data_IF_784992749753
#
_entry.id   IF_784992749753
#
_cell.length_a   1.000
_cell.length_b   1.000
_cell.length_c   1.000
_cell.angle_alpha   90.00
_cell.angle_beta   90.00
_cell.angle_gamma   90.00
#
_symmetry.space_group_name_H-M   'P 1'
#
loop_
_entity.id
_entity.type
_entity.pdbx_description
1 polymer ?
#
# COMPACT_ATOMS: atom_id res chain seq x y z
N UNK A 1 0.84 4.12 27.28
CA UNK A 1 1.04 4.13 26.06
C UNK A 1 2.22 2.95 25.61
N UNK A 2 1.86 1.98 25.22
CA UNK A 2 2.79 0.64 24.86
C UNK A 2 4.03 1.08 23.94
N UNK A 3 5.36 1.18 24.45
CA UNK A 3 6.60 0.71 24.34
C UNK A 3 6.59 0.31 22.90
N UNK A 4 6.06 0.37 22.35
CA UNK A 4 6.65 -0.52 20.61
C UNK A 4 6.94 0.10 19.95
N UNK A 5 8.24 -0.42 20.29
CA UNK A 5 9.46 -0.26 18.73
C UNK A 5 9.28 -0.67 17.78
N UNK A 6 7.81 -1.13 17.46
CA UNK A 6 7.85 -2.02 15.71
C UNK A 6 6.41 -1.71 15.44
N UNK A 7 5.86 -1.72 13.92
CA UNK A 7 4.87 -1.46 13.39
C UNK A 7 4.02 -2.63 13.52
N UNK A 8 2.96 -3.03 13.92
CA UNK A 8 1.78 -3.67 14.14
C UNK A 8 0.83 -3.36 13.22
N UNK A 9 -0.23 -4.48 12.34
CA UNK A 9 -1.51 -4.08 11.98
C UNK A 9 -2.11 -4.28 13.18
N UNK A 10 -2.98 -2.54 12.98
CA UNK A 10 -3.91 -2.77 14.19
C UNK A 10 -3.13 -0.89 15.09
N UNK A 11 -1.96 -0.84 14.83
CA UNK A 11 -1.53 0.38 14.90
C UNK A 11 -1.88 1.60 14.33
N UNK A 12 -1.82 2.86 15.09
CA UNK A 12 -1.85 3.85 13.83
C UNK A 12 -0.13 4.41 13.07
N UNK A 13 -0.94 4.40 11.80
CA UNK A 13 0.24 4.31 10.88
C UNK A 13 1.71 5.50 11.20
N UNK A 14 2.68 5.40 11.29
CA UNK A 14 3.92 6.43 11.75
C UNK A 14 3.60 7.41 10.36
N UNK A 15 3.38 8.76 11.33
CA UNK A 15 3.67 9.73 10.32
C UNK A 15 4.78 10.26 9.47
N UNK A 16 4.97 10.69 7.99
CA UNK A 16 5.78 11.28 7.89
C UNK A 16 5.40 12.69 6.92
N UNK A 17 6.92 13.24 6.31
CA UNK A 17 6.56 14.42 5.52
C UNK A 17 7.57 14.15 4.63
N UNK A 18 7.60 14.07 3.27
CA UNK A 18 8.75 14.36 2.53
C UNK A 18 8.41 14.68 0.84
N UNK A 19 9.69 14.94 0.33
CA UNK A 19 9.19 15.16 -0.75
C UNK A 19 8.74 14.07 -1.81
N UNK A 20 7.75 14.76 -2.80
CA UNK A 20 8.27 13.91 -3.81
C UNK A 20 7.53 14.49 -5.42
N UNK A 21 7.77 13.18 -5.92
CA UNK A 21 7.15 13.36 -7.48
C UNK A 21 5.90 13.31 -7.90
N UNK A 22 5.24 14.09 -8.51
CA UNK A 22 3.83 13.61 -9.06
C UNK A 22 3.46 14.92 -10.49
N UNK A 23 2.71 14.56 -11.71
CA UNK A 23 2.83 15.09 -12.62
C UNK A 23 4.40 15.86 -12.68
N UNK A 24 5.54 15.05 -13.08
CA UNK A 24 6.15 15.55 -13.14
C UNK A 24 6.98 16.53 -12.81
N UNK A 25 6.21 17.17 -11.50
CA UNK A 25 6.48 18.02 -10.43
C UNK A 25 7.09 17.52 -9.13
N UNK A 26 7.89 18.52 -8.21
CA UNK A 26 8.56 18.06 -6.76
C UNK A 26 6.88 18.61 -6.20
N UNK A 27 6.46 17.77 -5.21
CA UNK A 27 5.93 18.29 -4.01
C UNK A 27 5.83 17.97 -3.12
N UNK A 28 5.46 18.55 -1.82
CA UNK A 28 5.56 18.39 -0.80
C UNK A 28 4.47 17.57 -0.10
N UNK A 29 4.72 16.32 0.03
CA UNK A 29 3.72 15.18 0.84
C UNK A 29 4.19 14.59 2.34
N UNK A 30 2.37 14.78 3.19
CA UNK A 30 2.32 14.51 4.02
C UNK A 30 1.48 13.37 4.58
N UNK A 31 1.45 12.40 4.73
CA UNK A 31 0.42 11.20 5.22
C UNK A 31 -0.39 11.56 5.72
N UNK A 32 -0.70 12.65 6.32
CA UNK A 32 -1.89 13.38 6.90
C UNK A 32 -2.71 13.82 5.97
N UNK A 33 -2.16 14.72 4.70
CA UNK A 33 -2.93 15.03 3.95
C UNK A 33 -3.63 14.10 3.26
N UNK A 34 -4.14 12.69 3.16
CA UNK A 34 -4.51 11.73 2.64
C UNK A 34 -5.43 10.60 3.87
N UNK A 35 -5.34 11.08 4.99
CA UNK A 35 -6.52 10.46 5.80
C UNK A 35 -8.06 11.12 5.86
N UNK A 36 -9.26 10.38 6.15
CA UNK A 36 -10.31 10.42 5.37
C UNK A 36 -10.55 9.38 4.31
N UNK A 37 -9.40 9.13 3.75
CA UNK A 37 -9.66 8.09 2.54
C UNK A 37 -8.36 6.94 2.67
N UNK A 38 -8.53 6.04 2.16
CA UNK A 38 -7.67 4.35 2.38
C UNK A 38 -6.56 5.45 1.60
N UNK A 39 -5.51 4.41 2.29
CA UNK A 39 -4.45 4.72 1.97
C UNK A 39 -3.33 3.48 1.20
N UNK A 40 -3.00 3.24 0.63
CA UNK A 40 -1.86 2.04 0.06
C UNK A 40 -0.69 2.77 -0.17
N UNK A 41 0.22 2.11 0.95
CA UNK A 41 1.62 2.31 0.97
C UNK A 41 2.31 1.67 0.28
N UNK A 42 3.19 2.02 -1.18
CA UNK A 42 3.96 0.90 -1.60
C UNK A 42 5.13 0.72 -2.10
N UNK A 43 6.08 0.65 -1.15
CA UNK A 43 7.53 0.28 -0.46
C UNK A 43 7.96 -0.40 -1.86
N UNK A 44 9.06 -0.18 -2.58
CA UNK A 44 9.97 -0.38 -3.56
C UNK A 44 11.75 -0.22 -3.24
N UNK A 45 12.40 -1.11 -3.56
CA UNK A 45 13.41 -1.44 -3.35
C UNK A 45 14.48 0.35 -3.86
N UNK A 46 14.80 0.23 -5.04
CA UNK A 46 15.50 1.14 -6.15
C UNK A 46 14.86 1.39 -7.41
N UNK A 47 14.86 2.64 -7.77
CA UNK A 47 14.48 2.94 -9.04
C UNK A 47 15.71 2.68 -10.15
N UNK A 48 15.47 2.15 -11.63
CA UNK A 48 16.46 1.25 -12.32
C UNK A 48 16.56 0.37 -12.19
N UNK A 49 15.94 -0.46 -11.86
CA UNK A 49 15.53 -2.32 -11.29
C UNK A 49 14.59 -2.86 -12.04
N UNK A 50 14.77 -4.37 -11.50
CA UNK A 50 13.97 -5.16 -12.21
C UNK A 50 12.92 -5.21 -12.53
N UNK A 51 12.37 -5.71 -10.79
CA UNK A 51 10.80 -5.85 -10.86
C UNK A 51 9.97 -4.85 -10.81
N UNK A 52 10.85 -3.52 -9.93
CA UNK A 52 10.13 -2.33 -9.28
C UNK A 52 9.39 -1.40 -10.63
N UNK A 53 9.64 -1.66 -11.70
CA UNK A 53 9.21 -0.59 -12.88
C UNK A 53 7.52 -1.62 -12.46
N UNK A 54 7.51 -3.20 -12.68
CA UNK A 54 6.72 -3.68 -13.09
C UNK A 54 5.43 -3.65 -11.97
N UNK A 55 6.04 -3.25 -10.67
CA UNK A 55 4.94 -3.23 -9.99
C UNK A 55 4.22 -1.58 -10.20
N UNK A 56 5.58 -0.56 -9.91
CA UNK A 56 4.86 0.74 -10.03
C UNK A 56 4.21 0.79 -11.46
N UNK A 57 4.04 0.31 -12.67
CA UNK A 57 3.09 0.15 -13.71
C UNK A 57 2.00 -0.40 -12.77
N UNK A 58 1.86 -1.11 -12.56
CA UNK A 58 0.73 -2.39 -12.34
C UNK A 58 -0.34 -1.24 -11.28
N UNK A 59 0.17 -0.82 -10.66
CA UNK A 59 -0.98 -0.63 -9.62
C UNK A 59 -0.97 1.00 -10.53
N UNK A 60 -0.37 1.97 -11.29
CA UNK A 60 -0.71 3.03 -11.97
C UNK A 60 -1.90 2.58 -12.93
N UNK A 61 -1.21 1.48 -13.38
CA UNK A 61 -2.55 1.49 -14.73
C UNK A 61 -3.75 0.88 -14.28
N UNK A 62 -3.92 0.19 -12.80
CA UNK A 62 -5.05 0.12 -12.41
C UNK A 62 -5.30 1.05 -10.91
N UNK A 63 -4.84 2.00 -10.44
CA UNK A 63 -5.05 3.30 -10.12
C UNK A 63 -6.72 3.83 -10.28
N UNK A 64 -7.41 3.48 -11.39
CA UNK A 64 -8.95 3.90 -11.27
C UNK A 64 -10.15 2.96 -10.36
N UNK A 65 -9.13 1.96 -10.10
CA UNK A 65 -9.88 1.24 -9.41
C UNK A 65 -9.92 1.33 -7.83
N UNK A 66 -8.83 1.63 -7.25
CA UNK A 66 -8.70 2.24 -6.02
C UNK A 66 -9.59 3.76 -5.90
N UNK A 67 -9.38 4.56 -7.14
CA UNK A 67 -9.71 5.76 -6.53
C UNK A 67 -11.32 5.42 -6.71
N UNK A 68 -11.78 4.30 -6.95
CA UNK A 68 -13.17 3.98 -7.46
C UNK A 68 -13.78 3.23 -5.86
N UNK A 69 -12.66 2.97 -5.29
CA UNK A 69 -12.80 2.47 -3.43
C UNK A 69 -12.39 3.74 -3.10
N UNK A 70 -12.40 4.71 -2.93
CA UNK A 70 -12.06 5.59 -2.36
C UNK A 70 -10.39 5.82 -1.47
N UNK A 71 -10.07 5.03 -2.19
CA UNK A 71 -8.47 4.90 -2.10
C UNK A 71 -7.30 5.61 -2.97
N UNK A 72 -6.39 6.13 -2.21
CA UNK A 72 -5.32 6.71 -2.66
C UNK A 72 -3.85 5.71 -2.69
N UNK A 73 -2.76 5.75 -3.60
CA UNK A 73 -1.53 5.07 -4.07
C UNK A 73 -0.43 6.16 -3.78
N UNK A 74 0.69 5.96 -2.99
CA UNK A 74 2.27 6.54 -2.44
C UNK A 74 3.18 5.17 -2.84
N UNK A 75 3.88 4.95 -4.01
CA UNK A 75 4.92 4.88 -4.11
C UNK A 75 6.13 5.22 -3.02
N UNK A 76 6.91 4.25 -2.49
CA UNK A 76 7.83 4.89 -1.65
C UNK A 76 9.34 4.22 -1.35
N UNK A 77 10.49 4.79 -2.28
CA UNK A 77 11.71 4.28 -2.13
C UNK A 77 13.09 4.86 -1.57
N UNK A 78 13.72 5.18 -1.19
CA UNK A 78 15.08 5.28 -0.69
C UNK A 78 15.98 6.00 -1.46
N UNK A 79 15.59 6.36 -2.71
CA UNK A 79 16.17 7.42 -4.02
C UNK A 79 15.56 8.70 -4.01
N UNK A 80 16.71 9.81 -4.33
CA UNK A 80 15.96 11.43 -4.09
C UNK A 80 14.60 11.53 -5.32
N UNK A 81 13.68 12.71 -4.88
CA UNK A 81 13.09 12.86 -6.07
C UNK A 81 13.77 13.60 -7.17
N UNK A 82 15.19 13.56 -7.19
CA UNK A 82 15.57 14.33 -8.79
C UNK A 82 15.65 12.26 -9.60
N UNK A 83 15.82 11.74 -8.39
CA UNK A 83 16.37 9.81 -9.35
C UNK A 83 14.51 9.26 -9.91
N UNK A 84 13.68 9.62 -8.92
CA UNK A 84 12.31 9.70 -9.02
C UNK A 84 11.94 9.98 -11.10
N UNK A 85 12.07 11.32 -10.77
CA UNK A 85 11.46 12.08 -11.91
C UNK A 85 12.21 12.31 -13.25
N UNK A 86 13.65 11.69 -13.01
CA UNK A 86 14.15 10.79 -14.02
C UNK A 86 13.93 9.91 -14.73
N UNK A 87 13.59 8.69 -13.76
CA UNK A 87 12.83 7.22 -14.16
C UNK A 87 11.28 7.42 -14.83
N UNK A 88 10.69 8.58 -14.33
CA UNK A 88 8.97 9.22 -14.79
C UNK A 88 9.46 9.29 -16.40
N UNK A 89 10.39 10.21 -16.60
CA UNK A 89 10.58 10.79 -17.87
C UNK A 89 11.49 9.18 -18.92
N UNK A 90 11.59 8.46 -18.30
CA UNK A 90 12.22 7.07 -19.27
C UNK A 90 10.86 6.62 -19.88
N UNK A 91 10.91 6.10 -21.06
CA UNK A 91 9.89 5.31 -21.42
C UNK A 91 9.63 3.78 -20.64
N UNK A 92 8.78 3.18 -20.55
CA UNK A 92 8.50 1.85 -20.30
C UNK A 92 9.31 1.22 -20.77
N UNK A 93 9.69 0.97 -22.13
CA UNK A 93 10.13 0.09 -23.33
C UNK A 93 11.79 -0.22 -23.03
N UNK A 94 12.16 1.53 -22.27
CA UNK A 94 13.29 1.34 -21.79
C UNK A 94 13.95 1.08 -20.56
N UNK A 95 13.12 0.77 -19.85
CA UNK A 95 13.09 0.71 -18.47
C UNK A 95 12.35 1.60 -17.18
N UNK A 96 11.74 2.44 -18.11
CA UNK A 96 11.74 3.71 -17.20
C UNK A 96 9.88 3.31 -16.84
N UNK A 97 9.38 4.36 -15.94
CA UNK A 97 8.03 4.10 -15.65
C UNK A 97 6.88 4.87 -16.09
N UNK A 98 7.36 5.81 -16.90
CA UNK A 98 6.84 6.73 -17.92
C UNK A 98 5.84 7.81 -16.97
N UNK A 99 4.80 8.11 -17.23
CA UNK A 99 3.26 8.93 -16.56
C UNK A 99 3.08 8.06 -15.37
N UNK A 100 3.08 8.52 -14.40
CA UNK A 100 2.59 7.64 -13.15
C UNK A 100 1.17 8.63 -12.84
N UNK A 101 -0.13 8.14 -12.68
CA UNK A 101 -1.69 8.45 -11.45
C UNK A 101 -1.50 9.19 -10.01
N UNK A 102 -0.45 8.50 -9.67
CA UNK A 102 0.05 8.46 -8.15
C UNK A 102 1.62 8.89 -7.78
N UNK A 103 1.67 9.56 -6.85
CA UNK A 103 3.48 9.98 -6.45
C UNK A 103 4.24 8.99 -6.05
N UNK A 104 5.54 9.11 -6.47
CA UNK A 104 6.24 8.95 -5.87
C UNK A 104 7.19 9.51 -4.62
N UNK A 105 6.92 9.37 -3.47
CA UNK A 105 7.84 9.85 -2.51
C UNK A 105 9.31 9.55 -1.98
N UNK A 106 10.11 10.07 -2.16
CA UNK A 106 11.42 10.55 -1.57
C UNK A 106 11.78 9.78 0.06
N UNK A 107 12.21 8.67 0.47
CA UNK A 107 12.51 8.61 1.42
C UNK A 107 13.89 8.47 1.52
N UNK A 108 15.09 9.52 1.23
CA UNK A 108 16.34 9.69 0.84
C UNK A 108 17.00 9.87 2.33
N UNK A 109 16.23 10.12 3.57
CA UNK A 109 16.95 9.81 5.01
C UNK A 109 16.30 8.15 5.64
N UNK A 110 15.69 7.75 4.58
CA UNK A 110 15.36 6.22 5.18
C UNK A 110 14.76 6.19 6.20
N UNK A 111 13.99 7.09 7.20
CA UNK A 111 13.10 6.91 8.91
C UNK A 111 11.87 6.74 8.10
N UNK A 112 11.18 6.42 6.57
CA UNK A 112 9.80 6.33 6.44
C UNK A 112 10.34 4.75 6.43
N UNK A 113 11.35 4.32 6.09
CA UNK A 113 10.88 2.75 5.59
C UNK A 113 11.66 2.53 7.29
N UNK A 114 12.34 2.60 8.21
CA UNK A 114 12.91 2.75 9.43
C UNK A 114 11.39 2.56 9.92
N UNK A 115 10.61 3.78 9.91
CA UNK A 115 9.09 3.64 11.12
C UNK A 115 8.35 2.59 10.86
N UNK A 116 8.50 1.83 9.49
CA UNK A 116 7.95 1.14 8.73
C UNK A 116 8.07 -0.63 8.80
N UNK A 117 9.48 -0.51 9.74
CA UNK A 117 10.33 -2.06 9.87
C UNK A 117 10.86 -2.29 8.67
N UNK A 118 10.89 -1.98 7.49
CA UNK A 118 11.44 -3.01 6.32
C UNK A 118 12.17 -2.21 5.92
N UNK A 119 13.38 -1.44 6.07
CA UNK A 119 14.27 -1.51 5.83
C UNK A 119 15.40 -2.38 5.95
N UNK A 120 16.16 -2.65 5.14
CA UNK A 120 17.39 -4.11 5.29
C UNK A 120 18.52 -3.20 5.88
N UNK A 121 19.66 -3.91 5.75
CA UNK A 121 20.65 -3.84 6.32
C UNK A 121 21.78 -3.24 4.73
N UNK A 122 21.09 -2.94 3.61
CA UNK A 122 22.16 -2.55 2.65
C UNK A 122 21.23 -1.07 2.80
N UNK A 123 20.25 -0.61 3.62
CA UNK A 123 19.50 0.47 3.37
C UNK A 123 18.75 0.71 1.94
N UNK A 124 18.33 -0.27 2.07
CA UNK A 124 16.64 -0.73 0.76
C UNK A 124 15.58 -1.00 1.42
N UNK A 125 14.38 -0.55 1.05
CA UNK A 125 13.42 -0.67 1.37
C UNK A 125 13.04 -2.65 0.91
N UNK A 126 12.63 -3.33 1.71
CA UNK A 126 12.02 -4.16 1.18
C UNK A 126 10.70 -3.54 0.04
N UNK A 127 10.25 -4.95 -0.22
CA UNK A 127 8.58 -4.95 -0.65
C UNK A 127 7.42 -5.05 0.08
N UNK A 128 8.37 -3.81 1.21
CA UNK A 128 6.52 -3.76 1.57
C UNK A 128 5.36 -3.24 1.37
N UNK A 129 3.97 -3.80 1.42
CA UNK A 129 2.98 -2.64 1.35
C UNK A 129 1.95 -2.84 2.38
N UNK A 130 0.88 -1.78 2.61
CA UNK A 130 0.46 -1.42 3.92
C UNK A 130 -0.95 -0.66 3.45
N UNK A 131 -1.86 -1.09 4.33
CA UNK A 131 -3.21 -0.67 3.60
C UNK A 131 -3.69 -0.32 4.90
N UNK A 132 -3.83 1.77 4.98
CA UNK A 132 -4.22 2.41 6.36
C UNK A 132 -5.35 2.64 5.96
N UNK A 133 -6.66 2.66 6.83
CA UNK A 133 -8.00 3.20 6.62
C UNK A 133 -7.98 4.82 6.86
N UNK A 134 -9.48 5.06 6.67
CA UNK A 134 -9.57 6.92 6.95
C UNK A 134 -9.12 7.59 8.18
N UNK A 135 -9.29 6.54 9.15
CA UNK A 135 -8.65 6.92 10.60
C UNK A 135 -7.29 7.17 11.25
N UNK A 136 -6.43 6.16 9.99
CA UNK A 136 -4.59 6.33 9.84
C UNK A 136 -4.79 5.04 10.67
N UNK A 137 -5.53 4.15 10.81
CA UNK A 137 -5.02 2.44 11.38
C UNK A 137 -5.04 1.85 10.25
N UNK A 138 -3.21 1.25 10.43
CA UNK A 138 -3.05 -0.08 9.20
C UNK A 138 -3.99 -1.32 9.81
N UNK A 139 -4.66 -1.61 8.61
CA UNK A 139 -5.25 -3.21 8.55
C UNK A 139 -4.46 -3.73 8.11
N UNK A 140 -3.72 -3.91 6.66
CA UNK A 140 -2.84 -4.87 6.40
C UNK A 140 -1.61 -4.40 6.08
N UNK A 141 -0.96 -5.55 5.85
CA UNK A 141 0.67 -5.50 5.72
C UNK A 141 0.90 -6.91 4.87
N UNK A 142 1.57 -6.57 3.62
CA UNK A 142 2.61 -8.08 3.06
C UNK A 142 3.84 -6.91 2.99
N UNK A 143 4.62 -8.33 3.44
CA UNK A 143 6.25 -7.96 2.80
C UNK A 143 7.25 -8.73 2.27
N UNK A 144 7.21 -8.89 0.65
CA UNK A 144 7.67 -9.88 -0.31
C UNK A 144 9.76 -9.36 -0.10
N UNK A 145 10.21 -10.75 0.22
CA UNK A 145 11.75 -10.48 0.03
C UNK A 145 11.86 -9.77 -1.71
N UNK A 146 13.14 -9.48 -2.07
CA UNK A 146 13.04 -8.38 -2.65
C UNK A 146 13.23 -9.23 -4.44
N UNK A 147 13.26 -10.51 -4.65
CA UNK A 147 13.54 -11.03 -5.67
C UNK A 147 11.57 -11.25 -6.34
N UNK A 148 10.47 -11.36 -5.43
CA UNK A 148 9.05 -11.64 -5.16
C UNK A 148 8.45 -10.45 -5.84
N UNK A 149 7.98 -10.06 -6.74
CA UNK A 149 6.70 -8.82 -6.70
C UNK A 149 5.58 -9.22 -6.28
N UNK A 150 4.67 -7.94 -5.82
CA UNK A 150 3.75 -8.54 -4.76
C UNK A 150 2.21 -8.42 -6.12
N UNK A 151 1.64 -8.93 -6.30
CA UNK A 151 -0.21 -9.07 -6.44
C UNK A 151 -0.68 -7.84 -6.58
N UNK A 152 -1.41 -6.66 -7.34
CA UNK A 152 -2.19 -5.93 -7.03
C UNK A 152 -3.83 -6.13 -7.04
N UNK A 153 -4.24 -6.97 -7.74
CA UNK A 153 -5.85 -7.86 -7.12
C UNK A 153 -5.65 -7.82 -5.95
N UNK A 154 -4.66 -8.87 -5.26
CA UNK A 154 -4.77 -9.24 -4.10
C UNK A 154 -4.93 -7.81 -3.36
N UNK A 155 -4.56 -6.56 -3.70
CA UNK A 155 -3.92 -5.72 -2.57
C UNK A 155 -5.93 -5.07 -2.59
N UNK A 156 -6.35 -4.89 -4.14
CA UNK A 156 -7.31 -4.69 -4.37
C UNK A 156 -8.67 -5.46 -3.47
N UNK A 157 -8.58 -6.93 -3.36
CA UNK A 157 -8.77 -7.94 -3.10
C UNK A 157 -9.18 -7.33 -1.25
N UNK A 158 -7.95 -7.43 -1.07
CA UNK A 158 -7.95 -7.13 0.52
C UNK A 158 -8.67 -5.60 0.96
N UNK A 159 -8.56 -4.40 0.42
CA UNK A 159 -9.18 -3.11 0.36
C UNK A 159 -10.84 -3.49 0.67
N UNK A 160 -11.11 -3.94 -0.23
CA UNK A 160 -12.53 -4.49 -0.40
C UNK A 160 -13.17 -5.37 0.45
N UNK A 161 -12.38 -6.27 1.35
CA UNK A 161 -12.97 -6.78 2.33
C UNK A 161 -12.56 -5.99 3.68
N UNK A 162 -11.79 -5.17 4.26
CA UNK A 162 -11.09 -4.31 4.27
C UNK A 162 -12.78 -3.36 4.82
N UNK A 163 -12.97 -2.75 3.85
CA UNK A 163 -14.06 -1.64 3.77
C UNK A 163 -15.54 -2.53 3.55
N UNK A 164 -15.41 -3.60 3.54
CA UNK A 164 -16.93 -4.44 3.91
C UNK A 164 -17.36 -4.64 5.22
N UNK A 165 -16.12 -5.37 6.14
CA UNK A 165 -16.20 -5.69 7.60
C UNK A 165 -16.68 -4.45 8.32
N UNK A 166 -15.88 -3.32 7.73
CA UNK A 166 -16.09 -1.69 8.51
C UNK A 166 -17.51 -1.27 7.83
N UNK A 167 -18.12 -1.38 6.98
CA UNK A 167 -19.49 -1.74 6.51
C UNK A 167 -20.16 -2.41 7.58
N UNK A 168 -20.00 -4.11 7.66
CA UNK A 168 -20.69 -4.67 8.00
C UNK A 168 -20.07 -5.26 9.36
N UNK A 169 -20.30 -4.30 10.55
CA UNK A 169 -19.64 -4.56 11.73
C UNK A 169 -19.71 -5.96 12.37
N UNK A 170 -20.75 -6.83 12.41
CA UNK A 170 -21.23 -7.54 12.67
C UNK A 170 -21.03 -8.89 11.34
N UNK A 171 -20.18 -8.58 10.71
CA UNK A 171 -19.67 -9.72 9.59
C UNK A 171 -18.18 -9.50 9.27
N UNK A 172 -17.69 -11.21 9.22
CA UNK A 172 -16.01 -10.90 9.02
C UNK A 172 -16.06 -11.94 7.30
N UNK A 173 -15.30 -11.48 6.61
CA UNK A 173 -14.63 -11.98 5.39
C UNK A 173 -14.17 -13.46 5.87
N UNK A 174 -14.63 -14.22 4.97
CA UNK A 174 -13.51 -16.23 5.09
C UNK A 174 -12.40 -15.82 4.23
N UNK A 175 -11.93 -17.08 4.25
CA UNK A 175 -10.74 -17.45 3.24
C UNK A 175 -11.00 -17.00 1.88
N UNK A 176 -10.47 -16.54 0.97
CA UNK A 176 -10.17 -16.45 -0.31
C UNK A 176 -11.39 -15.47 -1.08
N UNK A 177 -12.29 -14.71 -0.11
CA UNK A 177 -13.41 -13.98 0.28
C UNK A 177 -13.27 -12.65 -1.15
N UNK A 178 -14.01 -12.55 -1.89
CA UNK A 178 -14.52 -11.81 -2.85
C UNK A 178 -15.55 -11.21 -2.81
N UNK A 179 -15.90 -9.68 -3.39
CA UNK A 179 -17.13 -9.41 -3.77
C UNK A 179 -18.41 -9.80 -3.81
N UNK A 180 -19.14 -10.49 -3.00
CA UNK A 180 -20.56 -11.17 -4.20
C UNK A 180 -20.08 -12.06 -3.17
N UNK A 181 -19.42 -12.74 -2.42
CA UNK A 181 -19.43 -14.26 -1.81
C UNK A 181 -19.80 -13.79 -0.53
N UNK A 182 -20.32 -15.09 0.44
CA UNK A 182 -21.35 -15.12 1.05
C UNK A 182 -20.18 -14.66 2.70
N UNK A 183 -20.55 -13.62 3.58
CA UNK A 183 -19.76 -13.43 4.65
C UNK A 183 -20.20 -14.50 5.80
N UNK A 184 -19.87 -14.65 7.50
CA UNK A 184 -19.57 -15.16 8.23
C UNK A 184 -20.45 -14.07 9.28
N UNK A 185 -21.49 -13.98 9.57
CA UNK A 185 -22.08 -13.43 11.02
C UNK A 185 -20.69 -13.54 12.33
N UNK A 186 -20.70 -12.94 12.54
CA UNK A 186 -19.39 -12.58 14.08
C UNK A 186 -20.17 -13.47 15.79
N UNK A 187 -20.90 -14.21 15.42
CA UNK A 187 -21.54 -14.95 16.24
C UNK A 187 -21.25 -16.19 16.64
N UNK A 188 -21.11 -16.98 17.38
CA UNK A 188 -21.14 -18.71 17.76
C UNK A 188 -21.94 -19.14 17.02
N UNK A 189 -23.28 -18.76 16.94
CA UNK A 189 -24.84 -19.02 16.96
C UNK A 189 -25.24 -18.71 15.79
N UNK A 190 -25.01 -17.82 15.03
CA UNK A 190 -24.97 -17.28 13.92
C UNK A 190 -23.98 -17.76 12.70
N UNK A 191 -23.13 -17.72 13.13
CA UNK A 191 -22.16 -18.52 12.20
C UNK A 191 -22.33 -19.40 11.32
N UNK A 192 -23.40 -20.51 12.29
CA UNK A 192 -23.82 -21.73 11.87
C UNK A 192 -24.44 -22.07 10.39
N UNK A 193 -24.91 -20.93 10.24
CA UNK A 193 -25.32 -20.56 8.82
C UNK A 193 -24.64 -20.79 7.55
N UNK A 194 -23.44 -19.66 8.17
CA UNK A 194 -22.52 -19.95 6.73
C UNK A 194 -21.44 -21.50 6.83
N UNK A 195 -21.42 -22.17 7.88
CA UNK A 195 -20.31 -23.78 7.71
C UNK A 195 -21.59 -24.55 7.40
N UNK A 196 -22.81 -24.31 7.10
CA UNK A 196 -23.54 -24.92 6.92
C UNK A 196 -24.06 -25.02 5.10
N UNK A 197 -23.47 -24.28 4.33
CA UNK A 197 -23.71 -23.54 2.88
C UNK A 197 -22.05 -23.86 2.49
N UNK A 198 -21.51 -24.29 3.30
CA UNK A 198 -20.09 -24.61 2.80
C UNK A 198 -19.31 -26.31 2.72
#
# INVERSE_FOLDING_TARGET
MSNKNYLQVGDKAPNFSAKAVYEQEFKQVKLSDYLGKYIILLFYPLNFTFVCPTEIIAFSDLYDQFQSLDAEVLGISVDSEYCHLAWMQLDRDSGGVGDLKYPLVSDLNKQISLSYNILNEEGKALRGLFIIDPDGIVQHSIVNNLEVGRNVHETIRILKAVQYVQNNPDEVCPANWQPGDSAIKNNISFSKEYFKSV
#
